data_IF_289047927251
#
_entry.id   IF_289047927251
#
_cell.length_a   1.000
_cell.length_b   1.000
_cell.length_c   1.000
_cell.angle_alpha   90.00
_cell.angle_beta   90.00
_cell.angle_gamma   90.00
#
_symmetry.space_group_name_H-M   'P 1'
#
loop_
_entity.id
_entity.type
_entity.pdbx_description
1 polymer ?
#
# COMPACT_ATOMS: atom_id res chain seq x y z
N UNK A 1 20.71 -19.81 3.58
CA UNK A 1 19.75 -18.87 3.46
C UNK A 1 20.29 -18.30 2.16
N UNK A 2 19.58 -18.55 0.84
CA UNK A 2 19.90 -17.59 -0.52
C UNK A 2 19.69 -16.11 -0.04
N UNK A 3 20.76 -15.34 -1.26
CA UNK A 3 21.23 -14.26 -1.09
C UNK A 3 19.81 -13.55 -1.60
N UNK A 4 19.00 -13.88 -2.14
CA UNK A 4 17.53 -13.61 -3.39
C UNK A 4 16.77 -13.33 -2.09
N UNK A 5 16.80 -15.10 -1.11
CA UNK A 5 15.97 -14.63 0.40
C UNK A 5 16.46 -13.49 1.32
N UNK A 6 17.69 -13.23 1.70
CA UNK A 6 18.40 -12.14 2.26
C UNK A 6 17.51 -10.77 1.58
N UNK A 7 17.96 -10.56 0.57
CA UNK A 7 17.55 -8.93 0.09
C UNK A 7 15.96 -8.83 0.17
N UNK A 8 15.39 -10.13 0.06
CA UNK A 8 14.10 -9.76 0.14
C UNK A 8 13.23 -9.59 1.63
N UNK A 9 14.25 -10.09 2.44
CA UNK A 9 13.86 -9.73 3.97
C UNK A 9 14.27 -8.58 4.10
N UNK A 10 15.55 -8.05 3.91
CA UNK A 10 16.22 -6.93 3.92
C UNK A 10 15.40 -5.91 3.30
N UNK A 11 14.37 -5.71 2.22
CA UNK A 11 13.52 -4.92 1.70
C UNK A 11 12.60 -4.98 2.37
N UNK A 12 11.88 -5.76 2.88
CA UNK A 12 10.94 -6.03 3.55
C UNK A 12 10.77 -5.25 5.34
N UNK A 13 12.33 -5.23 5.60
CA UNK A 13 12.42 -4.45 6.75
C UNK A 13 12.61 -3.13 6.64
N UNK A 14 13.37 -2.81 5.35
CA UNK A 14 13.45 -1.46 4.54
C UNK A 14 12.38 -0.54 4.78
N UNK A 15 10.89 -1.56 3.93
CA UNK A 15 9.57 -0.91 3.63
C UNK A 15 9.36 -0.90 5.38
N UNK A 16 8.74 -2.18 6.04
CA UNK A 16 7.65 -2.33 7.34
C UNK A 16 8.37 -0.95 8.56
N UNK A 17 9.86 -0.79 8.89
CA UNK A 17 10.21 0.12 9.94
C UNK A 17 10.43 1.40 9.99
N UNK A 18 10.59 1.91 8.29
CA UNK A 18 9.93 3.10 8.33
C UNK A 18 8.70 3.23 7.91
N UNK A 19 7.55 2.85 7.50
CA UNK A 19 6.57 2.84 7.02
C UNK A 19 5.51 2.45 8.66
N UNK A 20 6.24 1.76 9.70
CA UNK A 20 5.53 2.19 10.72
C UNK A 20 5.94 3.20 11.98
N UNK A 21 7.01 3.50 11.18
CA UNK A 21 7.17 4.89 11.97
C UNK A 21 6.60 6.37 11.34
N UNK A 22 6.24 6.52 10.08
CA UNK A 22 5.21 7.19 9.38
C UNK A 22 4.01 6.75 10.00
N UNK A 23 3.04 5.73 9.74
CA UNK A 23 2.07 5.40 10.49
C UNK A 23 1.96 6.40 12.42
N UNK A 24 3.12 5.88 13.14
CA UNK A 24 3.31 6.15 14.21
C UNK A 24 3.43 7.90 14.28
N UNK A 25 4.39 8.17 13.34
CA UNK A 25 4.09 10.44 13.43
C UNK A 25 3.23 10.62 13.36
N UNK A 26 1.90 10.28 12.39
CA UNK A 26 0.45 11.03 12.29
C UNK A 26 -0.34 10.99 13.66
N UNK A 27 0.10 10.29 14.39
CA UNK A 27 -0.59 10.45 16.19
C UNK A 27 0.31 10.61 17.22
N UNK A 28 1.58 10.98 17.03
CA UNK A 28 2.22 11.28 17.65
C UNK A 28 2.19 12.93 18.23
N UNK A 29 1.72 12.64 19.65
CA UNK A 29 0.41 13.54 20.04
C UNK A 29 0.00 13.31 21.28
N UNK A 30 -0.36 11.75 20.91
CA UNK A 30 -1.73 11.31 21.79
C UNK A 30 -0.72 9.73 21.70
N UNK A 31 -0.79 9.97 23.38
CA UNK A 31 0.04 8.15 23.62
C UNK A 31 -0.83 6.80 23.66
N UNK A 32 -0.99 5.92 22.69
CA UNK A 32 -1.79 5.25 22.44
C UNK A 32 -1.03 3.68 22.38
N UNK A 33 -1.32 2.89 22.89
CA UNK A 33 -0.60 1.24 22.49
C UNK A 33 -1.07 0.85 21.11
N UNK A 34 -0.94 -0.22 20.49
CA UNK A 34 -1.11 -1.07 19.39
C UNK A 34 -3.02 -1.01 19.31
N UNK A 35 -3.63 -1.00 19.87
CA UNK A 35 -4.90 -0.83 19.92
C UNK A 35 -5.76 1.08 19.77
N UNK A 36 -4.80 1.71 20.44
CA UNK A 36 -5.02 3.11 20.52
C UNK A 36 -4.72 3.44 19.01
N UNK A 37 -3.67 2.88 18.50
CA UNK A 37 -3.49 3.26 17.21
C UNK A 37 -4.36 3.34 16.22
N UNK A 38 -4.89 2.01 16.21
CA UNK A 38 -6.14 1.78 15.14
C UNK A 38 -7.01 2.53 15.61
N UNK A 39 -7.82 3.06 16.72
CA UNK A 39 -8.21 3.83 17.26
C UNK A 39 -8.54 4.87 16.53
N UNK A 40 -7.08 5.51 16.75
CA UNK A 40 -6.64 7.05 16.40
C UNK A 40 -7.09 7.13 14.81
N UNK A 41 -6.10 6.09 14.21
CA UNK A 41 -6.31 6.18 12.56
C UNK A 41 -7.92 6.38 11.90
N UNK A 42 -8.84 5.39 12.81
CA UNK A 42 -10.13 5.12 12.55
C UNK A 42 -10.98 6.22 12.98
N UNK A 43 -10.53 7.57 14.12
CA UNK A 43 -11.52 8.31 14.15
C UNK A 43 -11.83 9.08 13.51
N UNK A 44 -12.81 9.97 13.94
CA UNK A 44 -13.86 11.01 13.51
C UNK A 44 -12.89 12.23 13.02
N UNK A 45 -12.96 12.73 11.39
CA UNK A 45 -14.02 12.01 10.76
C UNK A 45 -13.72 10.70 9.96
N UNK A 46 -14.21 9.51 10.00
CA UNK A 46 -13.84 8.46 9.63
C UNK A 46 -13.45 8.61 8.52
N UNK A 47 -12.32 8.09 7.96
CA UNK A 47 -12.01 7.78 6.57
C UNK A 47 -12.73 6.96 5.79
N UNK A 48 -13.50 7.81 4.82
CA UNK A 48 -14.46 6.87 4.14
C UNK A 48 -14.26 5.92 3.30
N UNK A 49 -13.13 6.24 2.70
CA UNK A 49 -12.64 5.54 1.64
C UNK A 49 -11.68 4.62 1.99
N UNK A 50 -11.10 4.40 2.87
CA UNK A 50 -10.63 3.58 3.55
C UNK A 50 -11.33 2.35 4.01
N UNK A 51 -12.38 3.02 5.09
CA UNK A 51 -13.61 2.18 5.19
C UNK A 51 -14.02 1.39 4.37
N UNK A 52 -14.72 2.09 3.06
CA UNK A 52 -15.18 1.05 1.99
C UNK A 52 -14.40 -0.04 1.45
N UNK A 53 -13.17 0.54 1.10
CA UNK A 53 -11.88 -1.11 0.61
C UNK A 53 -11.58 -1.47 1.80
N UNK A 54 -11.55 -1.69 2.71
CA UNK A 54 -11.30 -2.66 3.32
C UNK A 54 -12.93 -3.37 3.82
N UNK A 55 -13.75 -2.64 3.65
CA UNK A 55 -14.97 -3.61 3.91
C UNK A 55 -15.28 -4.70 2.29
N UNK A 56 -14.68 -3.64 1.13
CA UNK A 56 -14.94 -4.07 0.17
C UNK A 56 -13.92 -5.35 0.48
N UNK A 57 -12.69 -5.51 0.32
CA UNK A 57 -11.44 -6.33 0.62
C UNK A 57 -12.05 -7.47 1.25
N UNK A 58 -12.78 -7.67 2.60
CA UNK A 58 -13.84 -8.47 3.54
C UNK A 58 -14.79 -9.12 3.23
N UNK A 59 -15.56 -7.93 2.46
CA UNK A 59 -16.38 -9.11 1.75
C UNK A 59 -16.30 -9.88 0.21
N UNK A 60 -14.83 -9.58 -0.56
CA UNK A 60 -14.36 -10.30 -1.03
C UNK A 60 -13.55 -11.38 -0.74
N UNK A 61 -12.95 -11.38 0.56
CA UNK A 61 -12.51 -12.33 2.05
C UNK A 61 -13.84 -13.62 1.85
N UNK A 62 -14.79 -13.01 2.06
CA UNK A 62 -16.29 -13.90 2.31
C UNK A 62 -16.69 -14.90 1.19
N UNK A 63 -16.26 -14.10 0.26
CA UNK A 63 -17.10 -14.54 -1.48
C UNK A 63 -16.00 -15.62 -1.46
N UNK A 64 -14.46 -15.22 -1.23
CA UNK A 64 -13.63 -16.30 -1.87
C UNK A 64 -13.26 -17.72 -1.21
N UNK A 65 -14.02 -17.28 -0.03
CA UNK A 65 -13.65 -18.77 1.20
C UNK A 65 -15.52 -19.46 0.41
N UNK A 66 -16.43 -18.34 0.46
CA UNK A 66 -17.87 -19.33 0.02
C UNK A 66 -17.73 -19.74 -0.51
N UNK A 67 -17.16 -19.46 -1.99
CA UNK A 67 -16.91 -19.60 -3.32
C UNK A 67 -15.48 -19.88 -4.61
N UNK A 68 -14.72 -20.66 -3.64
CA UNK A 68 -13.40 -20.98 -3.82
C UNK A 68 -13.44 -20.84 -5.57
N UNK A 69 -14.31 -21.52 -6.46
CA UNK A 69 -14.41 -20.95 -7.58
C UNK A 69 -14.13 -19.91 -8.42
N UNK A 70 -14.23 -18.96 -7.61
CA UNK A 70 -14.08 -17.29 -8.20
C UNK A 70 -13.13 -16.93 -8.38
N UNK A 71 -12.06 -17.35 -7.40
CA UNK A 71 -10.41 -17.03 -7.35
C UNK A 71 -9.85 -17.13 -8.75
N UNK A 72 -9.66 -18.62 -9.62
CA UNK A 72 -9.75 -18.47 -11.26
C UNK A 72 -9.77 -17.47 -12.41
N UNK A 73 -11.24 -17.30 -11.74
CA UNK A 73 -11.55 -15.46 -13.06
C UNK A 73 -11.26 -14.74 -12.64
N UNK A 74 -11.05 -13.88 -11.10
CA UNK A 74 -10.32 -12.96 -10.64
C UNK A 74 -8.80 -12.72 -10.79
N UNK A 75 -8.12 -13.84 -10.08
CA UNK A 75 -6.42 -13.59 -9.93
C UNK A 75 -6.15 -13.21 -11.45
N UNK A 76 -4.52 -13.00 -11.27
CA UNK A 76 -3.54 -12.03 -12.99
C UNK A 76 -3.70 -13.89 -13.72
N UNK A 77 -3.75 -13.90 -15.02
CA UNK A 77 -3.36 -14.72 -16.02
C UNK A 77 -2.45 -14.03 -17.44
N UNK A 78 -1.30 -14.49 -17.44
CA UNK A 78 -0.66 -13.48 -19.12
C UNK A 78 -1.60 -13.99 -20.50
N UNK A 79 -2.35 -14.80 -20.24
CA UNK A 79 -3.43 -15.63 -21.01
C UNK A 79 -4.74 -15.18 -21.30
N UNK A 80 -4.95 -14.17 -20.00
CA UNK A 80 -6.73 -14.71 -19.66
C UNK A 80 -6.61 -12.66 -20.14
N UNK A 81 -8.14 -12.13 -19.82
CA UNK A 81 -8.56 -10.86 -20.25
C UNK A 81 -7.81 -9.77 -19.47
N UNK A 82 -7.46 -8.60 -19.62
CA UNK A 82 -6.73 -7.86 -19.56
C UNK A 82 -7.40 -7.11 -18.11
N UNK A 83 -9.05 -7.22 -17.65
CA UNK A 83 -9.41 -6.94 -16.69
C UNK A 83 -8.83 -7.70 -15.66
N UNK A 84 -8.14 -8.50 -15.65
CA UNK A 84 -7.29 -9.40 -14.64
C UNK A 84 -6.85 -8.78 -14.27
N UNK A 85 -5.96 -8.04 -14.46
CA UNK A 85 -4.72 -6.83 -13.92
C UNK A 85 -5.56 -5.82 -12.91
N UNK A 86 -6.77 -6.12 -12.78
CA UNK A 86 -7.42 -5.16 -12.19
C UNK A 86 -7.72 -6.30 -10.75
N UNK A 87 -8.73 -7.33 -11.29
CA UNK A 87 -9.70 -7.55 -10.57
C UNK A 87 -8.58 -9.03 -10.04
N UNK A 88 -7.13 -8.73 -10.21
CA UNK A 88 -6.37 -9.44 -9.03
C UNK A 88 -6.31 -8.98 -7.78
N UNK A 89 -6.34 -7.47 -7.53
CA UNK A 89 -6.68 -7.02 -6.42
C UNK A 89 -7.63 -7.31 -5.59
N UNK A 90 -8.60 -7.74 -5.90
CA UNK A 90 -9.67 -8.09 -4.97
C UNK A 90 -9.54 -9.48 -4.37
N UNK A 91 -8.82 -10.30 -5.15
CA UNK A 91 -8.59 -12.13 -4.30
C UNK A 91 -7.61 -12.05 -3.86
N UNK A 92 -7.01 -12.87 -2.74
CA UNK A 92 -6.08 -13.77 -2.03
C UNK A 92 -5.69 -14.86 -2.80
N UNK A 93 -4.62 -15.02 -3.37
CA UNK A 93 -4.24 -16.00 -4.18
C UNK A 93 -3.26 -17.41 -2.88
N UNK A 94 -2.71 -16.89 -1.54
CA UNK A 94 -1.83 -17.20 -1.17
C UNK A 94 -1.87 -17.92 0.15
N UNK A 95 -3.44 -17.66 0.55
CA UNK A 95 -4.08 -18.53 1.56
C UNK A 95 -4.66 -17.73 2.44
N UNK A 96 -4.72 -18.11 3.71
CA UNK A 96 -5.40 -17.94 4.96
C UNK A 96 -4.09 -16.48 5.37
N UNK A 97 -3.32 -16.75 5.44
CA UNK A 97 -2.13 -16.14 5.90
C UNK A 97 -1.87 -14.74 5.10
N UNK A 98 -1.56 -14.73 3.87
CA UNK A 98 -2.06 -13.68 3.34
C UNK A 98 -3.29 -12.50 3.09
N UNK A 99 -4.11 -13.79 3.42
CA UNK A 99 -5.83 -13.00 3.85
C UNK A 99 -5.47 -11.90 4.70
N UNK A 100 -5.20 -12.21 5.50
CA UNK A 100 -5.44 -11.77 6.99
C UNK A 100 -3.88 -10.93 7.37
N UNK A 101 -2.86 -10.89 6.82
CA UNK A 101 -1.90 -10.34 7.18
C UNK A 101 -2.39 -8.90 6.01
N UNK A 102 -2.95 -8.88 4.82
CA UNK A 102 -3.11 -7.17 3.81
C UNK A 102 -4.51 -7.03 4.32
N UNK A 103 -5.43 -7.72 4.82
CA UNK A 103 -6.58 -7.27 5.84
C UNK A 103 -6.39 -6.25 6.49
N UNK A 104 -5.33 -6.75 7.42
CA UNK A 104 -4.90 -6.16 9.02
C UNK A 104 -3.67 -4.53 8.55
N UNK A 105 -3.17 -5.09 7.25
CA UNK A 105 -2.00 -3.96 6.45
C UNK A 105 -3.16 -2.95 6.08
N UNK A 106 -4.17 -3.12 5.09
CA UNK A 106 -5.11 -2.34 4.99
C UNK A 106 -5.61 -1.15 5.57
N UNK A 107 -6.35 -2.00 6.86
CA UNK A 107 -6.55 -1.22 7.80
C UNK A 107 -5.81 -0.62 8.28
N UNK A 108 -4.62 -0.47 8.62
CA UNK A 108 -3.78 0.44 8.72
C UNK A 108 -3.16 1.51 7.76
N UNK A 109 -2.94 1.25 6.77
CA UNK A 109 -1.89 1.65 5.78
C UNK A 109 -3.07 2.69 5.18
N UNK A 110 -4.30 2.22 4.47
CA UNK A 110 -5.13 2.82 4.05
C UNK A 110 -5.78 4.06 4.33
N UNK A 111 -6.47 4.03 5.96
CA UNK A 111 -6.28 5.38 6.92
C UNK A 111 -5.37 6.19 6.57
N UNK A 112 -4.28 5.92 7.70
CA UNK A 112 -3.45 6.72 7.41
C UNK A 112 -2.62 7.40 6.26
N UNK A 113 -3.16 6.55 4.77
CA UNK A 113 -3.32 6.58 3.47
C UNK A 113 -3.91 8.38 3.28
N UNK A 114 -5.04 7.45 3.67
CA UNK A 114 -6.14 8.86 3.40
C UNK A 114 -6.59 10.00 3.72
N UNK A 115 -6.04 10.21 4.94
CA UNK A 115 -5.78 11.37 5.81
C UNK A 115 -4.45 12.32 5.16
N UNK A 116 -3.38 12.20 4.75
CA UNK A 116 -2.28 12.29 3.94
C UNK A 116 -2.89 12.66 2.47
N UNK A 117 -3.62 11.81 1.84
CA UNK A 117 -3.73 12.07 0.22
C UNK A 117 -4.98 13.02 -0.05
N UNK A 118 -5.66 11.93 1.09
CA UNK A 118 -7.19 12.80 0.69
C UNK A 118 -8.30 11.14 0.36
N UNK A 119 -9.73 11.64 0.26
CA UNK A 119 -10.28 10.34 -0.04
C UNK A 119 -10.37 9.93 -1.05
N UNK A 120 -9.84 10.98 -2.16
CA UNK A 120 -9.76 10.59 -3.93
C UNK A 120 -8.90 9.80 -4.08
N UNK A 121 -7.47 10.29 -3.37
CA UNK A 121 -6.14 10.05 -3.98
C UNK A 121 -5.61 8.59 -3.56
N UNK A 122 -6.38 8.47 -2.23
CA UNK A 122 -5.71 7.31 -1.53
C UNK A 122 -6.42 5.98 -2.20
N UNK A 123 -7.24 6.15 -2.55
CA UNK A 123 -7.95 4.57 -3.65
C UNK A 123 -7.36 4.98 -4.60
N UNK A 124 -7.10 5.93 -5.51
CA UNK A 124 -6.31 6.51 -6.73
C UNK A 124 -4.87 5.31 -6.87
N UNK A 125 -3.90 5.64 -5.55
CA UNK A 125 -2.59 5.58 -5.73
C UNK A 125 -2.75 3.66 -5.64
N UNK A 126 -3.39 3.20 -4.71
CA UNK A 126 -3.77 2.13 -4.19
C UNK A 126 -4.07 0.99 -5.70
N UNK A 127 -5.27 1.69 -6.46
CA UNK A 127 -5.15 0.85 -7.64
C UNK A 127 -4.32 1.03 -8.72
N UNK A 128 -3.57 2.76 -8.99
CA UNK A 128 -2.96 2.34 -10.16
C UNK A 128 -1.47 1.64 -9.43
N UNK A 129 -0.82 1.76 -8.74
CA UNK A 129 0.54 0.78 -8.04
C UNK A 129 -0.18 -0.68 -8.23
N UNK A 130 -1.15 -0.97 -7.90
CA UNK A 130 -1.53 -2.63 -8.07
C UNK A 130 -1.83 -3.29 -9.41
N UNK A 131 -2.32 -2.73 -10.08
CA UNK A 131 -2.27 -2.18 -11.70
C UNK A 131 -0.95 -2.45 -12.25
N UNK A 132 0.21 -1.36 -11.90
CA UNK A 132 1.51 -1.26 -12.29
C UNK A 132 1.88 -2.87 -12.33
N UNK A 133 1.79 -2.92 -10.63
CA UNK A 133 2.41 -4.34 -10.47
C UNK A 133 2.47 -5.35 -11.45
N UNK A 134 1.15 -5.20 -10.96
CA UNK A 134 -0.05 -6.93 -11.76
C UNK A 134 1.08 -6.96 -13.17
N UNK A 135 0.48 -5.47 -13.77
CA UNK A 135 1.09 -5.54 -15.08
C UNK A 135 2.63 -5.97 -15.39
N UNK A 136 3.53 -5.84 -14.73
CA UNK A 136 4.72 -6.09 -15.02
C UNK A 136 4.81 -7.63 -14.25
N UNK A 137 4.20 -8.01 -13.45
CA UNK A 137 4.34 -9.57 -13.47
C UNK A 137 2.83 -10.61 -14.40
N UNK A 138 2.44 -9.92 -15.07
CA UNK A 138 1.82 -10.82 -16.38
C UNK A 138 2.89 -10.31 -17.61
N UNK A 139 3.69 -9.57 -17.48
CA UNK A 139 5.05 -9.87 -18.61
C UNK A 139 5.97 -10.11 -17.91
N UNK A 140 6.04 -11.32 -17.16
CA UNK A 140 7.11 -12.31 -16.57
C UNK A 140 7.61 -12.52 -15.35
N UNK A 141 7.61 -11.22 -13.91
CA UNK A 141 8.19 -11.07 -13.33
C UNK A 141 7.54 -12.30 -12.07
N UNK A 142 5.91 -12.31 -11.75
CA UNK A 142 5.11 -13.29 -11.52
C UNK A 142 4.10 -13.13 -11.84
N UNK A 143 3.98 -14.41 -12.71
CA UNK A 143 2.84 -14.31 -13.59
C UNK A 143 1.57 -14.92 -12.99
N UNK A 144 1.86 -15.46 -11.75
CA UNK A 144 0.46 -16.19 -11.15
C UNK A 144 0.18 -15.81 -9.90
N UNK A 145 -1.13 -15.32 -9.57
CA UNK A 145 -1.68 -14.92 -8.41
C UNK A 145 -2.28 -13.73 -8.62
N UNK A 146 -2.62 -12.85 -7.00
CA UNK A 146 -3.41 -12.08 -6.74
C UNK A 146 -3.30 -11.67 -5.49
N UNK A 147 -3.42 -10.04 -5.19
CA UNK A 147 -3.67 -9.27 -3.96
C UNK A 147 -3.03 -8.34 -3.99
N UNK A 148 -3.91 -7.25 -3.09
CA UNK A 148 -3.43 -5.79 -2.36
C UNK A 148 -2.67 -6.12 -2.02
N UNK A 149 -1.95 -6.64 -1.83
CA UNK A 149 -0.22 -6.10 -1.11
C UNK A 149 0.54 -5.60 -1.70
N UNK A 150 0.47 -5.77 -3.45
CA UNK A 150 1.05 -4.48 -4.25
C UNK A 150 0.44 -3.30 -3.89
N UNK A 151 -0.63 -2.90 -3.92
CA UNK A 151 -1.44 -1.77 -4.00
C UNK A 151 -1.05 -1.31 -2.57
N UNK A 152 -1.37 -1.58 -1.69
CA UNK A 152 -0.81 -1.58 -0.32
C UNK A 152 0.56 -1.31 0.11
N UNK A 153 1.67 -1.51 -0.79
CA UNK A 153 2.96 -1.37 -0.96
C UNK A 153 2.96 -0.12 -1.48
N UNK A 154 2.32 0.48 -2.67
CA UNK A 154 1.88 1.58 -3.02
C UNK A 154 1.66 2.86 -2.49
N UNK A 155 0.60 2.62 -1.54
CA UNK A 155 0.35 3.48 -0.40
C UNK A 155 1.38 4.12 0.64
N UNK A 156 2.44 2.87 1.11
CA UNK A 156 3.37 2.85 2.05
C UNK A 156 4.83 3.93 1.25
N UNK A 157 4.73 3.13 0.13
CA UNK A 157 5.92 4.35 -1.14
C UNK A 157 5.37 5.48 -1.05
N UNK A 158 3.92 6.00 -1.42
CA UNK A 158 3.45 7.03 -1.05
C UNK A 158 3.54 8.41 0.12
N UNK A 159 2.92 7.45 0.99
CA UNK A 159 3.37 8.04 2.20
C UNK A 159 4.82 8.29 2.30
N UNK A 160 5.52 6.97 2.33
CA UNK A 160 7.38 7.59 2.43
C UNK A 160 7.91 8.87 1.35
N UNK A 161 7.39 8.96 0.29
CA UNK A 161 7.59 9.85 -0.17
C UNK A 161 7.44 11.53 -0.12
N UNK A 162 6.31 11.31 0.25
CA UNK A 162 5.61 12.69 0.68
C UNK A 162 6.02 13.03 2.14
N UNK A 163 6.14 11.99 2.98
CA UNK A 163 6.62 12.78 4.27
C UNK A 163 8.56 13.37 3.81
N UNK A 164 9.04 11.85 3.29
CA UNK A 164 10.71 12.66 2.71
C UNK A 164 11.00 14.38 2.06
N UNK A 165 9.52 14.67 1.24
CA UNK A 165 9.62 15.88 0.96
C UNK A 165 9.36 16.87 1.90
N UNK A 166 7.79 16.71 2.20
CA UNK A 166 7.15 17.66 3.09
C UNK A 166 6.88 17.37 4.35
N UNK A 167 7.55 16.52 5.01
CA UNK A 167 7.82 15.69 6.82
C UNK A 167 8.77 17.06 7.19
N UNK A 168 8.42 17.23 8.26
CA UNK A 168 8.87 18.30 9.55
C UNK A 168 10.42 18.05 10.15
N UNK A 169 10.23 16.89 10.63
CA UNK A 169 11.52 16.17 11.52
C UNK A 169 12.80 15.65 10.28
N UNK A 170 14.05 15.77 10.13
CA UNK A 170 15.00 15.38 9.11
C UNK A 170 15.13 14.64 9.21
N UNK A 171 15.45 13.34 10.44
CA UNK A 171 15.54 12.12 10.62
C UNK A 171 14.56 11.22 10.03
N UNK A 172 13.29 11.60 10.55
CA UNK A 172 12.39 11.00 9.77
C UNK A 172 12.18 10.81 8.25
N UNK A 173 12.14 11.89 7.45
CA UNK A 173 12.46 12.57 6.41
C UNK A 173 13.33 11.77 5.41
N UNK A 174 14.57 11.42 6.15
CA UNK A 174 15.79 10.55 5.97
C UNK A 174 15.72 8.94 5.63
N UNK A 175 15.13 8.69 6.88
CA UNK A 175 14.48 7.54 6.62
C UNK A 175 13.59 6.98 6.39
N UNK A 176 12.12 7.98 5.41
CA UNK A 176 11.52 7.38 4.44
C UNK A 176 12.13 7.44 3.25
N UNK A 177 13.16 7.61 2.86
CA UNK A 177 13.67 7.59 1.49
C UNK A 177 14.14 5.95 1.93
N UNK A 178 14.41 4.85 2.33
CA UNK A 178 14.48 3.90 2.28
C UNK A 178 13.86 3.27 2.08
N UNK A 179 11.99 3.52 1.78
CA UNK A 179 11.21 2.94 1.09
C UNK A 179 11.05 2.82 0.06
N UNK A 180 11.28 3.82 -1.15
CA UNK A 180 11.40 3.99 -2.28
C UNK A 180 12.75 3.29 -2.72
N UNK A 181 13.84 3.55 -2.12
CA UNK A 181 15.29 2.81 -2.36
C UNK A 181 15.22 1.51 -2.71
N UNK A 182 14.07 0.82 -1.36
CA UNK A 182 13.65 -0.75 -1.22
C UNK A 182 12.88 -1.48 -2.26
N UNK A 183 12.05 -0.15 -2.67
CA UNK A 183 11.44 -0.50 -4.03
C UNK A 183 12.08 -0.59 -5.59
N UNK A 184 13.25 -0.01 -5.29
CA UNK A 184 14.25 -0.08 -6.88
C UNK A 184 14.58 -1.29 -6.43
N UNK A 185 15.22 -1.75 -5.29
CA UNK A 185 16.33 -2.82 -5.04
C UNK A 185 14.84 -3.89 -5.48
N UNK A 186 14.01 -4.10 -5.26
CA UNK A 186 13.03 -4.87 -5.60
C UNK A 186 12.53 -5.24 -6.69
N UNK A 187 12.38 -3.80 -7.73
CA UNK A 187 11.71 -4.33 -9.39
C UNK A 187 12.92 -4.44 -10.26
N UNK A 188 14.67 -4.17 -9.49
CA UNK A 188 15.47 -5.22 -9.76
C UNK A 188 16.00 -6.38 -9.87
N UNK A 189 15.02 -6.87 -8.92
CA UNK A 189 15.21 -8.13 -8.46
C UNK A 189 14.01 -8.98 -9.38
N UNK A 190 13.26 -8.08 -10.24
CA UNK A 190 11.79 -8.52 -10.46
C UNK A 190 10.63 -9.19 -9.86
N UNK A 191 10.65 -8.37 -8.72
CA UNK A 191 9.89 -8.29 -7.47
C UNK A 191 8.40 -7.48 -7.90
N UNK A 192 7.39 -7.54 -8.05
CA UNK A 192 6.59 -6.98 -8.33
C UNK A 192 6.29 -5.90 -7.55
N UNK A 193 5.95 -6.06 -5.35
CA UNK A 193 6.38 -5.40 -4.82
C UNK A 193 7.08 -4.28 -5.37
N UNK A 194 8.12 -4.17 -5.64
CA UNK A 194 8.75 -2.94 -6.19
C UNK A 194 8.19 -2.19 -7.16
N UNK A 195 7.48 -2.47 -7.60
CA UNK A 195 7.01 -1.91 -9.35
C UNK A 195 5.50 -1.03 -8.79
N UNK A 196 4.85 -1.79 -7.12
CA UNK A 196 3.80 -0.93 -6.83
C UNK A 196 4.67 0.32 -5.92
N UNK A 197 5.51 -0.35 -5.13
CA UNK A 197 6.42 0.61 -4.16
C UNK A 197 6.37 2.23 -5.10
N UNK A 198 7.32 1.89 -6.48
CA UNK A 198 7.86 2.69 -7.12
C UNK A 198 7.05 3.74 -7.68
N UNK A 199 5.49 3.17 -8.39
CA UNK A 199 4.57 3.92 -8.99
C UNK A 199 4.09 4.64 -7.67
N UNK A 200 3.74 3.98 -6.07
CA UNK A 200 3.30 5.01 -5.14
C UNK A 200 3.91 6.20 -4.67
N UNK A 201 5.38 5.65 -4.36
CA UNK A 201 6.03 6.73 -4.25
C UNK A 201 6.38 7.76 -5.12
N UNK A 202 6.32 8.26 -6.68
CA UNK A 202 6.15 8.93 -7.75
C UNK A 202 4.98 9.65 -7.60
N UNK A 203 3.81 9.25 -7.59
CA UNK A 203 2.45 9.53 -6.93
C UNK A 203 2.09 10.63 -6.17
N UNK A 204 2.85 9.73 -4.68
CA UNK A 204 2.57 10.47 -3.67
C UNK A 204 3.89 12.10 -3.18
N UNK A 205 4.85 11.77 -4.28
CA UNK A 205 5.88 13.00 -4.37
C UNK A 205 5.34 14.13 -5.33
N UNK A 206 4.71 14.09 -6.33
CA UNK A 206 4.01 14.51 -7.61
C UNK A 206 2.67 15.10 -6.61
N UNK A 207 2.04 14.18 -5.77
CA UNK A 207 0.78 14.77 -4.85
C UNK A 207 1.52 16.14 -3.75
N UNK A 208 2.72 15.44 -3.08
CA UNK A 208 3.29 16.90 -2.23
C UNK A 208 3.93 18.04 -3.04
N UNK A 209 4.03 18.16 -3.92
CA UNK A 209 4.85 19.04 -4.76
C UNK A 209 3.44 19.83 -5.62
N UNK A 210 2.11 19.15 -5.82
CA UNK A 210 1.36 20.51 -6.25
C UNK A 210 0.49 21.44 -5.21
N UNK A 211 0.60 22.65 -5.71
CA UNK A 211 0.43 24.24 -4.64
C UNK A 211 -1.10 23.67 -3.56
N UNK A 212 -1.83 23.62 -4.69
CA UNK A 212 -3.02 23.37 -4.41
C UNK A 212 -3.58 22.58 -2.95
N UNK A 213 -2.76 21.37 -3.10
CA UNK A 213 -2.77 20.45 -1.90
C UNK A 213 -2.06 21.09 -0.72
N UNK A 214 -1.29 22.33 -0.88
CA UNK A 214 -0.75 22.98 0.36
C UNK A 214 -1.58 23.72 0.84
N UNK A 215 -2.57 24.22 -0.31
CA UNK A 215 -3.29 25.59 0.49
C UNK A 215 -4.30 24.77 1.18
N UNK A 216 -4.99 23.74 1.47
CA UNK A 216 -5.95 23.15 2.31
C UNK A 216 -5.57 22.49 3.45
N UNK A 217 -4.17 22.92 3.37
CA UNK A 217 -3.44 22.22 5.21
C UNK A 217 -3.33 23.37 5.94
N UNK A 218 -2.98 24.71 5.37
CA UNK A 218 -2.96 26.10 6.18
C UNK A 218 -4.53 26.50 6.45
N UNK A 219 -5.17 26.22 5.53
CA UNK A 219 -6.42 26.75 6.19
C UNK A 219 -7.13 25.62 7.30
N UNK A 220 -6.79 24.46 7.80
CA UNK A 220 -7.34 24.15 8.40
C UNK A 220 -6.12 23.53 9.88
N UNK A 221 -5.00 24.40 9.96
CA UNK A 221 -4.29 24.63 11.29
C UNK A 221 -4.83 26.08 11.95
#
# INVERSE_FOLDING_TARGET
MSLHTVVLYCCAAAVVAPGTRLVMDQVEGRRSGPGGLLADLWRRPVPRAAAVLVGLMAAMAVVQTAVPGVMPHLERDPHGPWWRVVTALLVQTSGWGQLALNLAALAVVAPAAERRLGTVWMPVVLVLSGVVAHGVSTAGWSVHGGGDSVGICGLVGALAASCALTGRRRPLRLVSLLVPAAGVVLCVAENNHGAGVVTGAVLGAALALVPEARSRRTVAA
#
